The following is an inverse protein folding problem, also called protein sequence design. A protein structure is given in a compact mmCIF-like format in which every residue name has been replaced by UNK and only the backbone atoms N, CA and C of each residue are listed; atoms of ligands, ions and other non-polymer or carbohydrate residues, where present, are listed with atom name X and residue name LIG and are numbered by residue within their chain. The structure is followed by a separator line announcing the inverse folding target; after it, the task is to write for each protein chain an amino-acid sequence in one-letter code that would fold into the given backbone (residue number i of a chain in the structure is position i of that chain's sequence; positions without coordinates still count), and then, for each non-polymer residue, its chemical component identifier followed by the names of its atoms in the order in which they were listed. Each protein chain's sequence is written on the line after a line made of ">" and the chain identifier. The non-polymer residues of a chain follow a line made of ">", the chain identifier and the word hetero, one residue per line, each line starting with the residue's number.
data_IF_501312117500
#
_entry.id   IF_501312117500
#
_cell.length_a   1.000
_cell.length_b   1.000
_cell.length_c   1.000
_cell.angle_alpha   90.00
_cell.angle_beta   90.00
_cell.angle_gamma   90.00
#
_symmetry.space_group_name_H-M   'P 1'
#
loop_
_entity.id
_entity.type
_entity.pdbx_description
1 polymer ?
#
# COMPACT_ATOMS: atom_id res chain seq x y z
N UNK A 1 -3.08 -5.99 -19.11
CA UNK A 1 -3.02 -4.82 -18.82
C UNK A 1 -1.55 -4.10 -18.79
N UNK A 2 -1.55 -2.69 -19.17
CA UNK A 2 -0.19 -2.57 -19.19
C UNK A 2 0.54 -1.80 -18.04
N UNK A 3 1.82 -2.52 -17.91
CA UNK A 3 2.72 -2.34 -16.56
C UNK A 3 2.54 -0.60 -15.80
N UNK A 4 2.60 0.07 -16.66
CA UNK A 4 2.91 1.21 -16.48
C UNK A 4 1.29 1.86 -15.69
N UNK A 5 -0.15 1.63 -16.41
CA UNK A 5 -1.19 1.58 -16.19
C UNK A 5 -1.36 0.91 -14.74
N UNK A 6 -1.16 -0.60 -14.62
CA UNK A 6 -0.90 -1.02 -12.82
C UNK A 6 -0.02 -0.67 -11.91
N UNK A 7 0.67 -0.28 -12.54
CA UNK A 7 1.89 0.62 -11.12
C UNK A 7 0.89 1.73 -10.82
N UNK A 8 0.27 3.12 -12.00
CA UNK A 8 -0.13 3.89 -11.49
C UNK A 8 -1.90 3.07 -10.86
N UNK A 9 -2.59 2.57 -10.72
CA UNK A 9 -3.72 1.72 -10.01
C UNK A 9 -3.45 1.81 -8.90
N UNK A 10 -2.00 0.85 -8.75
CA UNK A 10 -1.39 0.21 -7.72
C UNK A 10 -1.07 1.10 -6.46
N UNK A 11 -0.51 2.39 -6.94
CA UNK A 11 -0.16 3.44 -5.79
C UNK A 11 -1.13 4.16 -5.68
N UNK A 12 -2.29 4.35 -6.62
CA UNK A 12 -3.63 5.06 -6.00
C UNK A 12 -4.34 4.23 -5.42
N UNK A 13 -3.78 3.12 -5.18
CA UNK A 13 -4.97 1.83 -4.08
C UNK A 13 -4.47 1.92 -2.87
N UNK A 14 -3.05 1.80 -2.71
CA UNK A 14 -2.36 2.67 -1.84
C UNK A 14 -2.39 3.80 -1.39
N UNK A 15 -2.63 5.04 -2.00
CA UNK A 15 -3.15 6.15 -0.87
C UNK A 15 -4.50 6.13 -0.76
N UNK A 16 -5.39 5.66 -1.44
CA UNK A 16 -6.47 4.77 -0.62
C UNK A 16 -6.72 4.54 0.61
N UNK A 17 -6.03 3.35 0.64
CA UNK A 17 -5.81 2.64 1.61
C UNK A 17 -5.31 3.08 2.83
N UNK A 18 -4.20 4.16 2.49
CA UNK A 18 -3.86 5.23 3.85
C UNK A 18 -5.01 6.07 4.14
N UNK A 19 -5.66 6.46 3.17
CA UNK A 19 -7.14 7.61 3.56
C UNK A 19 -8.12 6.55 4.43
N UNK A 20 -8.16 5.73 4.06
CA UNK A 20 -9.38 4.93 4.80
C UNK A 20 -8.94 4.87 6.67
N UNK A 21 -7.35 4.41 6.75
CA UNK A 21 -6.77 4.00 7.97
C UNK A 21 -6.34 5.23 8.68
N UNK A 22 -6.68 6.26 8.55
CA UNK A 22 -6.37 7.97 9.29
C UNK A 22 -8.04 7.43 9.82
N UNK A 23 -8.88 7.36 9.20
CA UNK A 23 -10.31 7.59 9.76
C UNK A 23 -10.78 6.33 10.65
N UNK A 24 -10.27 5.19 10.66
CA UNK A 24 -10.73 3.87 10.74
C UNK A 24 -10.48 3.76 12.12
N UNK A 25 -11.63 3.88 13.01
CA UNK A 25 -11.89 3.33 14.63
C UNK A 25 -11.83 1.50 14.87
N UNK A 26 -11.46 0.53 13.42
CA UNK A 26 -12.51 -0.75 13.63
C UNK A 26 -10.26 -1.53 13.79
N UNK A 27 -9.76 -2.19 14.44
CA UNK A 27 -8.78 -2.95 14.56
C UNK A 27 -8.62 -3.89 13.66
N UNK A 28 -9.68 -4.61 13.61
CA UNK A 28 -9.62 -5.67 13.15
C UNK A 28 -9.61 -5.35 11.38
N UNK A 29 -9.76 -4.25 10.24
CA UNK A 29 -10.11 -3.46 9.72
C UNK A 29 -8.86 -2.43 9.27
N UNK A 30 -8.59 -2.09 10.48
CA UNK A 30 -6.67 -1.21 10.27
C UNK A 30 -6.16 -2.80 10.24
N UNK A 31 -5.51 -3.22 10.44
CA UNK A 31 -5.11 -4.66 10.40
C UNK A 31 -4.97 -5.08 9.00
N UNK A 32 -6.44 -5.27 8.77
CA UNK A 32 -6.33 -5.84 7.37
C UNK A 32 -5.97 -4.65 5.74
N UNK A 33 -6.17 -3.73 6.54
CA UNK A 33 -5.85 -2.75 5.41
C UNK A 33 -4.75 -2.31 5.02
N UNK A 34 -3.81 -2.46 6.80
CA UNK A 34 -2.15 -2.49 6.67
C UNK A 34 -1.41 -3.59 6.06
N UNK A 35 -1.89 -4.66 5.97
CA UNK A 35 -1.67 -5.80 5.21
C UNK A 35 -1.66 -5.94 4.01
N UNK A 36 -2.98 -5.24 3.78
CA UNK A 36 -3.18 -4.99 2.17
C UNK A 36 -2.22 -3.86 1.53
N UNK A 37 -1.77 -2.88 1.84
CA UNK A 37 -1.02 -2.04 1.97
C UNK A 37 0.77 -2.54 1.65
N UNK A 38 0.89 -3.33 2.68
CA UNK A 38 2.37 -4.03 2.85
C UNK A 38 2.25 -5.16 1.37
N UNK A 39 1.31 -5.75 0.94
CA UNK A 39 0.93 -6.66 -0.23
C UNK A 39 1.27 -5.43 -1.64
N UNK A 40 0.52 -4.47 -1.57
CA UNK A 40 0.70 -3.63 -2.93
C UNK A 40 2.16 -2.93 -2.85
N UNK A 41 2.68 -2.86 -1.19
CA UNK A 41 4.30 -2.31 -1.46
C UNK A 41 5.40 -3.18 -1.84
N UNK A 42 5.09 -4.60 -1.44
CA UNK A 42 5.77 -5.48 -2.16
C UNK A 42 5.83 -5.95 -4.05
N UNK A 43 4.39 -5.60 -4.18
CA UNK A 43 4.30 -5.79 -5.74
C UNK A 43 5.23 -4.71 -6.27
N UNK A 44 5.44 -3.41 -6.50
CA UNK A 44 5.43 -1.57 -6.68
C UNK A 44 7.37 -2.67 -6.41
N UNK A 45 7.88 -2.64 -5.00
CA UNK A 45 9.12 -3.12 -5.44
C UNK A 45 9.63 -3.99 -6.47
N UNK A 46 8.70 -5.19 -6.65
CA UNK A 46 9.10 -6.61 -7.32
C UNK A 46 9.06 -6.19 -8.86
N UNK A 47 8.33 -4.55 -9.05
CA UNK A 47 8.08 -3.96 -10.27
C UNK A 47 9.00 -2.67 -10.58
N UNK A 48 9.95 -2.72 -9.46
CA UNK A 48 11.37 -1.76 -9.44
C UNK A 48 10.86 -0.38 -9.34
N UNK A 49 9.35 -0.14 -8.85
CA UNK A 49 8.93 1.31 -8.78
C UNK A 49 9.59 1.63 -7.78
N UNK A 50 9.86 3.14 -8.01
CA UNK A 50 10.35 3.86 -6.26
C UNK A 50 9.45 4.31 -5.74
N UNK A 51 9.05 3.65 -4.65
CA UNK A 51 7.48 4.30 -3.86
C UNK A 51 8.23 4.23 -2.22
N UNK A 52 7.30 5.52 -1.63
CA UNK A 52 7.42 5.16 -0.90
C UNK A 52 7.49 4.21 0.22
N UNK A 53 8.56 4.14 1.48
CA UNK A 53 8.75 3.20 1.92
C UNK A 53 7.29 2.71 2.79
N UNK A 54 6.95 1.13 3.18
CA UNK A 54 5.80 0.89 4.40
C UNK A 54 6.16 0.99 5.64
N UNK A 55 5.39 1.68 6.27
CA UNK A 55 5.71 2.29 7.66
C UNK A 55 6.35 0.89 8.75
N UNK A 56 5.37 -0.16 8.31
CA UNK A 56 6.03 -1.47 9.41
C UNK A 56 7.34 -1.91 8.98
N UNK A 57 8.19 -1.16 7.54
CA UNK A 57 9.46 -1.79 7.07
C UNK A 57 10.58 -0.42 7.93
N UNK A 58 10.02 0.65 7.76
CA UNK A 58 10.85 1.77 8.10
C UNK A 58 11.39 1.02 10.03
N UNK A 59 11.34 0.28 10.61
CA UNK A 59 11.44 -0.03 11.77
C UNK A 59 13.05 -1.44 11.76
N UNK A 60 13.60 -1.32 11.51
CA UNK A 60 14.96 -2.41 11.38
C UNK A 60 15.95 -1.17 11.81
#
# INVERSE_FOLDING_TARGET
>A
MDIDLATEKIIAARSLIKEVLIECDVPMVEGALDEADLNLHWILWNLGVDVELHPKLEKN
#
